data_IF_093494800606
#
_entry.id   IF_093494800606
#
_cell.length_a   1.000
_cell.length_b   1.000
_cell.length_c   1.000
_cell.angle_alpha   90.00
_cell.angle_beta   90.00
_cell.angle_gamma   90.00
#
_symmetry.space_group_name_H-M   'P 1'
#
loop_
_entity.id
_entity.type
_entity.pdbx_description
1 polymer ?
#
# COMPACT_ATOMS: atom_id res chain seq x y z
N UNK A 1 21.78 2.77 -22.04
CA UNK A 1 22.82 3.47 -21.86
C UNK A 1 22.40 4.69 -22.59
N UNK A 2 22.89 5.95 -22.50
CA UNK A 2 22.76 6.59 -23.14
C UNK A 2 23.79 8.32 -22.85
N UNK A 3 24.53 8.34 -23.98
CA UNK A 3 25.87 9.23 -23.86
C UNK A 3 25.09 10.86 -24.76
N UNK A 4 25.75 11.55 -23.83
CA UNK A 4 25.33 13.04 -24.50
C UNK A 4 26.83 13.67 -25.23
N UNK A 5 27.15 14.24 -26.13
CA UNK A 5 27.88 14.38 -26.78
C UNK A 5 27.91 15.74 -26.95
N UNK A 6 28.92 16.91 -26.64
CA UNK A 6 29.16 17.79 -26.58
C UNK A 6 29.30 18.30 -28.22
N UNK A 7 28.29 19.10 -28.60
CA UNK A 7 28.55 20.04 -29.82
C UNK A 7 29.56 20.53 -29.92
N UNK A 8 30.03 20.11 -31.30
CA UNK A 8 31.95 20.90 -31.98
C UNK A 8 31.56 21.56 -33.40
N UNK A 9 32.93 21.97 -33.73
CA UNK A 9 32.40 22.40 -35.01
C UNK A 9 31.78 21.78 -36.39
N UNK A 10 31.91 20.46 -35.84
CA UNK A 10 31.79 19.27 -36.47
C UNK A 10 30.32 19.00 -36.41
N UNK A 11 29.82 18.66 -35.20
CA UNK A 11 28.36 18.44 -35.09
C UNK A 11 28.15 19.04 -34.12
N UNK A 12 25.92 19.02 -33.98
CA UNK A 12 25.45 19.54 -32.80
C UNK A 12 25.45 19.05 -31.81
N UNK A 13 25.22 19.31 -30.15
CA UNK A 13 24.69 18.30 -29.66
C UNK A 13 23.67 16.74 -30.23
N UNK A 14 24.51 16.16 -29.77
CA UNK A 14 23.67 14.59 -29.84
C UNK A 14 23.39 13.85 -28.57
N UNK A 15 21.99 13.39 -28.50
CA UNK A 15 21.93 12.00 -27.82
C UNK A 15 21.76 10.74 -28.42
N UNK A 16 22.87 9.76 -27.82
CA UNK A 16 23.27 8.15 -28.27
C UNK A 16 22.88 7.28 -27.32
N UNK A 17 21.68 6.34 -28.06
CA UNK A 17 21.41 5.47 -26.88
C UNK A 17 22.06 4.28 -27.28
N UNK A 18 23.18 3.12 -26.49
CA UNK A 18 23.88 2.57 -26.49
C UNK A 18 23.62 1.32 -25.12
N UNK A 19 23.71 -0.34 -26.04
CA UNK A 19 23.36 -1.03 -25.08
C UNK A 19 24.44 -1.72 -24.63
N UNK A 20 24.90 -1.57 -23.14
CA UNK A 20 25.49 -2.09 -22.61
C UNK A 20 26.09 -3.42 -22.47
N UNK A 21 27.44 -4.42 -22.51
CA UNK A 21 28.41 -3.85 -22.66
C UNK A 21 29.01 -3.07 -23.83
N UNK A 22 29.95 -1.79 -23.93
CA UNK A 22 30.38 -1.10 -25.35
C UNK A 22 31.28 -0.25 -24.32
N UNK A 23 32.42 0.13 -25.74
CA UNK A 23 33.00 0.68 -25.62
C UNK A 23 32.58 2.48 -25.44
N UNK A 24 32.93 2.81 -24.35
CA UNK A 24 32.86 4.62 -24.33
C UNK A 24 33.40 5.72 -25.58
N UNK A 25 33.36 6.55 -26.40
CA UNK A 25 34.14 7.85 -27.16
C UNK A 25 34.94 8.61 -26.27
N UNK A 26 35.96 9.24 -26.82
CA UNK A 26 36.56 9.96 -25.82
C UNK A 26 35.67 11.19 -24.96
N UNK A 27 36.42 10.98 -23.53
CA UNK A 27 35.68 11.12 -22.35
C UNK A 27 35.60 13.09 -22.34
N UNK A 28 36.39 13.88 -23.21
CA UNK A 28 36.43 14.92 -23.50
C UNK A 28 35.64 15.55 -24.27
N UNK A 29 34.95 14.84 -25.18
CA UNK A 29 33.86 15.19 -25.99
C UNK A 29 32.48 14.84 -25.29
N UNK A 30 32.42 14.34 -24.47
CA UNK A 30 31.26 13.60 -23.95
C UNK A 30 30.93 14.53 -22.53
N UNK A 31 29.27 15.29 -22.86
CA UNK A 31 28.99 16.23 -21.74
C UNK A 31 28.56 15.15 -20.33
N UNK A 32 27.70 14.67 -20.33
CA UNK A 32 26.76 13.20 -19.53
C UNK A 32 26.99 11.62 -19.79
N UNK A 33 26.54 11.21 -19.37
CA UNK A 33 26.85 9.47 -19.23
C UNK A 33 25.07 9.53 -18.34
N UNK A 34 23.94 8.72 -19.21
CA UNK A 34 23.17 8.00 -18.40
C UNK A 34 22.83 6.94 -18.41
N UNK A 35 22.74 5.92 -17.06
CA UNK A 35 22.02 4.73 -17.70
C UNK A 35 20.22 5.12 -17.94
N UNK A 36 19.88 4.65 -19.10
CA UNK A 36 18.89 4.74 -19.55
C UNK A 36 17.77 3.48 -19.43
N UNK A 37 17.18 3.62 -19.17
CA UNK A 37 15.96 2.03 -19.60
C UNK A 37 15.17 1.62 -18.36
N UNK A 38 13.79 1.22 -18.88
CA UNK A 38 12.90 0.90 -17.50
C UNK A 38 13.57 -0.24 -17.38
N UNK A 39 14.46 -1.39 -17.05
CA UNK A 39 14.76 -2.35 -16.16
C UNK A 39 15.60 -2.04 -15.36
N UNK A 40 16.47 -0.97 -15.04
CA UNK A 40 17.60 -0.54 -14.13
C UNK A 40 17.28 1.07 -13.65
N UNK A 41 17.54 1.23 -12.64
CA UNK A 41 17.86 2.52 -11.65
C UNK A 41 18.54 3.23 -12.51
N UNK A 42 17.93 4.95 -12.99
CA UNK A 42 18.36 5.37 -13.67
C UNK A 42 19.49 6.74 -13.15
N UNK A 43 20.74 6.21 -13.39
CA UNK A 43 22.01 6.68 -12.98
C UNK A 43 22.86 7.66 -14.04
N UNK A 44 22.92 8.90 -13.73
CA UNK A 44 23.17 9.75 -14.16
C UNK A 44 25.06 10.63 -13.96
N UNK A 45 25.83 10.47 -14.85
CA UNK A 45 27.26 10.87 -14.29
C UNK A 45 27.45 12.27 -15.48
N UNK A 46 27.44 13.28 -15.01
CA UNK A 46 27.81 14.53 -15.23
C UNK A 46 29.04 14.60 -15.57
N UNK A 47 29.65 14.84 -16.67
CA UNK A 47 31.16 15.20 -17.18
C UNK A 47 30.97 16.84 -16.88
N UNK A 48 30.17 17.67 -17.23
CA UNK A 48 30.42 18.95 -16.72
C UNK A 48 31.02 19.32 -15.99
N UNK A 49 31.04 18.87 -14.54
CA UNK A 49 30.83 18.92 -13.20
C UNK A 49 32.63 18.33 -12.79
N UNK A 50 33.30 17.70 -14.15
CA UNK A 50 34.35 16.96 -14.04
C UNK A 50 34.55 15.72 -14.03
N UNK A 51 35.74 15.04 -15.19
CA UNK A 51 35.91 13.67 -15.74
C UNK A 51 36.82 12.71 -14.89
N UNK A 52 37.04 13.55 -13.72
CA UNK A 52 38.15 12.68 -12.77
C UNK A 52 37.04 11.33 -11.69
N UNK A 53 35.92 11.58 -11.54
CA UNK A 53 35.52 10.42 -11.27
C UNK A 53 35.31 9.24 -12.10
N UNK A 54 34.69 9.72 -13.60
CA UNK A 54 34.62 8.41 -14.45
C UNK A 54 35.61 7.76 -15.21
N UNK A 55 36.99 8.72 -14.78
CA UNK A 55 38.37 8.42 -15.15
C UNK A 55 38.67 7.09 -14.32
N UNK A 56 38.27 7.38 -12.38
CA UNK A 56 38.96 6.62 -11.59
C UNK A 56 38.23 5.48 -11.88
N UNK A 57 36.57 5.43 -12.38
CA UNK A 57 35.99 4.01 -12.54
C UNK A 57 36.84 3.18 -13.49
N UNK A 58 36.78 3.74 -14.83
CA UNK A 58 37.45 3.40 -15.85
C UNK A 58 38.96 2.55 -15.83
N UNK A 59 40.00 3.47 -14.73
CA UNK A 59 40.82 2.65 -14.36
C UNK A 59 40.60 1.55 -13.39
N UNK A 60 39.90 1.37 -13.04
CA UNK A 60 39.36 0.21 -11.35
C UNK A 60 38.06 -0.96 -12.29
N UNK A 61 39.12 -1.07 -13.72
CA UNK A 61 38.36 -2.20 -14.18
C UNK A 61 36.64 -1.98 -15.18
N UNK A 62 36.45 -0.29 -14.93
CA UNK A 62 35.38 0.02 -15.50
C UNK A 62 34.16 -0.51 -15.70
N UNK A 63 34.07 -0.77 -14.29
CA UNK A 63 32.47 -1.38 -13.60
C UNK A 63 31.92 -0.45 -12.74
N UNK A 64 30.79 -0.46 -13.80
CA UNK A 64 29.50 0.48 -13.17
C UNK A 64 27.89 -0.29 -11.97
N UNK A 65 27.93 -0.41 -11.33
CA UNK A 65 27.30 -1.20 -10.26
C UNK A 65 25.94 -0.48 -10.89
N UNK A 66 24.96 -1.21 -11.41
CA UNK A 66 23.59 -1.22 -11.82
C UNK A 66 22.35 -1.93 -10.89
N UNK A 67 21.50 -0.98 -10.45
CA UNK A 67 20.19 -2.03 -9.66
C UNK A 67 19.24 -1.85 -10.35
N UNK A 68 18.68 -3.43 -10.96
CA UNK A 68 17.56 -4.08 -11.40
C UNK A 68 16.46 -3.57 -10.63
N UNK A 69 15.63 -2.59 -11.54
CA UNK A 69 14.28 -2.63 -11.10
C UNK A 69 13.44 -3.73 -10.43
N UNK A 70 12.75 -3.60 -9.29
CA UNK A 70 11.88 -5.19 -9.23
C UNK A 70 10.42 -5.13 -10.38
N UNK A 71 10.25 -6.31 -10.57
CA UNK A 71 9.28 -6.79 -11.49
C UNK A 71 9.63 -6.60 -13.14
N UNK A 72 11.11 -6.73 -13.26
CA UNK A 72 11.55 -6.47 -14.61
C UNK A 72 12.27 -7.71 -14.29
N UNK A 73 12.90 -8.72 -15.41
CA UNK A 73 13.72 -9.45 -16.03
C UNK A 73 15.13 -8.75 -16.57
N UNK A 74 16.41 -9.29 -16.05
CA UNK A 74 17.49 -8.51 -17.01
C UNK A 74 17.36 -8.68 -18.58
N UNK A 75 18.18 -8.09 -19.28
CA UNK A 75 18.18 -8.22 -20.90
C UNK A 75 18.74 -9.43 -21.10
N UNK A 76 19.38 -10.00 -20.46
CA UNK A 76 19.98 -11.42 -20.26
C UNK A 76 18.76 -12.73 -20.53
N UNK A 77 18.43 -12.31 -19.37
CA UNK A 77 16.76 -13.56 -19.45
C UNK A 77 15.55 -13.38 -20.27
N UNK A 78 15.38 -11.90 -20.27
CA UNK A 78 14.15 -11.48 -21.61
C UNK A 78 14.35 -10.25 -22.27
N UNK A 79 15.62 -10.21 -23.52
CA UNK A 79 16.23 -9.30 -24.21
C UNK A 79 15.39 -8.32 -24.79
N UNK A 80 13.64 -8.92 -25.12
CA UNK A 80 12.80 -8.24 -25.66
C UNK A 80 11.93 -8.14 -24.58
N UNK A 81 11.69 -7.92 -23.56
CA UNK A 81 10.48 -7.99 -22.90
C UNK A 81 9.17 -8.71 -22.93
N UNK A 82 9.09 -9.76 -23.76
CA UNK A 82 8.28 -10.06 -23.99
C UNK A 82 7.54 -11.07 -23.34
N UNK A 83 8.29 -12.01 -22.17
CA UNK A 83 7.96 -12.68 -21.10
C UNK A 83 7.11 -12.06 -19.95
N UNK A 84 7.28 -10.61 -19.94
CA UNK A 84 7.38 -9.97 -18.91
C UNK A 84 5.40 -9.28 -19.51
N UNK A 85 6.09 -8.81 -20.90
CA UNK A 85 4.71 -8.07 -21.72
C UNK A 85 3.43 -9.38 -21.86
N UNK A 86 3.39 -10.52 -21.67
CA UNK A 86 3.22 -11.59 -22.20
C UNK A 86 2.49 -11.87 -20.90
N UNK A 87 2.73 -11.97 -19.82
CA UNK A 87 2.40 -12.10 -18.40
C UNK A 87 1.71 -10.73 -18.05
N UNK A 88 1.49 -9.57 -18.27
CA UNK A 88 0.92 -8.52 -18.09
C UNK A 88 -0.54 -8.55 -19.05
N UNK A 89 -0.63 -8.88 -20.33
CA UNK A 89 -1.80 -8.87 -21.34
C UNK A 89 -2.44 -10.14 -20.47
N UNK A 90 -2.14 -11.48 -20.38
CA UNK A 90 -3.03 -12.39 -19.59
C UNK A 90 -3.58 -11.69 -18.27
N UNK A 91 -2.90 -10.96 -17.25
CA UNK A 91 -3.13 -10.38 -16.33
C UNK A 91 -4.66 -9.85 -16.17
N UNK A 92 -4.08 -8.85 -17.53
CA UNK A 92 -4.88 -7.60 -17.47
C UNK A 92 -6.36 -7.98 -17.91
N UNK A 93 -6.39 -9.07 -19.12
CA UNK A 93 -7.30 -9.68 -19.66
C UNK A 93 -8.18 -10.86 -18.26
N UNK A 94 -8.02 -11.41 -17.44
CA UNK A 94 -8.67 -11.44 -17.02
C UNK A 94 -8.86 -10.83 -15.64
N UNK A 95 -10.15 -9.95 -16.34
CA UNK A 95 -10.29 -9.21 -15.55
C UNK A 95 -11.60 -9.64 -13.95
N UNK A 96 -12.64 -10.70 -14.62
CA UNK A 96 -13.58 -11.26 -14.32
C UNK A 96 -12.39 -12.81 -13.00
N UNK A 97 -11.26 -12.65 -13.46
CA UNK A 97 -10.55 -13.93 -12.46
C UNK A 97 -9.17 -13.58 -11.92
N UNK A 98 -9.11 -12.42 -10.77
CA UNK A 98 -8.24 -12.20 -10.04
C UNK A 98 -7.41 -13.40 -9.34
N UNK A 99 -7.29 -14.89 -10.36
CA UNK A 99 -6.62 -15.74 -10.30
C UNK A 99 -5.18 -15.22 -10.48
N UNK A 100 -4.29 -14.58 -10.56
CA UNK A 100 -2.84 -14.67 -10.45
C UNK A 100 -2.21 -15.88 -10.10
N UNK A 101 -2.23 -16.54 -11.51
CA UNK A 101 -1.14 -18.02 -11.29
C UNK A 101 0.18 -17.87 -10.86
N UNK A 102 0.52 -18.50 -9.91
CA UNK A 102 1.99 -18.35 -8.87
C UNK A 102 3.34 -18.58 -9.98
N UNK A 103 2.83 -19.65 -11.13
CA UNK A 103 4.07 -19.71 -12.07
C UNK A 103 4.28 -18.73 -12.67
N UNK A 104 3.88 -17.73 -13.20
CA UNK A 104 3.66 -16.82 -13.52
C UNK A 104 4.62 -15.88 -13.49
N UNK A 105 4.69 -15.42 -11.78
CA UNK A 105 5.57 -14.45 -11.34
C UNK A 105 7.37 -14.52 -11.74
N UNK A 106 8.14 -15.79 -12.28
CA UNK A 106 9.10 -16.22 -12.46
C UNK A 106 9.21 -15.29 -14.28
N UNK A 107 8.01 -14.87 -14.90
CA UNK A 107 8.28 -14.01 -15.98
C UNK A 107 8.40 -12.61 -15.95
N UNK A 108 8.48 -11.90 -14.08
CA UNK A 108 8.99 -10.78 -13.79
C UNK A 108 9.78 -10.87 -12.85
N UNK A 109 10.26 -11.48 -12.38
CA UNK A 109 11.23 -11.44 -11.26
C UNK A 109 12.21 -12.69 -11.16
N UNK A 110 13.68 -12.26 -10.88
CA UNK A 110 14.96 -13.76 -10.72
C UNK A 110 14.94 -13.55 -9.10
N UNK A 111 14.13 -12.38 -8.49
CA UNK A 111 14.61 -12.24 -6.88
C UNK A 111 13.81 -14.03 -6.41
N UNK A 112 15.01 -14.68 -5.38
CA UNK A 112 14.69 -15.29 -4.68
C UNK A 112 13.87 -15.65 -3.90
N UNK A 113 13.66 -14.75 -3.06
CA UNK A 113 13.20 -14.62 -1.82
C UNK A 113 11.34 -14.16 -2.34
N UNK A 114 11.18 -13.38 -3.44
CA UNK A 114 9.35 -13.65 -4.16
C UNK A 114 9.32 -14.82 -4.80
N UNK A 115 10.59 -15.48 -5.31
CA UNK A 115 10.28 -17.34 -6.02
C UNK A 115 9.36 -17.79 -4.67
N UNK A 116 10.47 -17.98 -3.91
CA UNK A 116 9.95 -18.48 -2.55
C UNK A 116 8.66 -18.46 -2.12
N UNK A 117 8.46 -17.23 -1.75
CA UNK A 117 6.93 -16.84 -1.72
C UNK A 117 5.90 -17.03 -2.27
N UNK A 118 6.24 -16.86 -3.75
CA UNK A 118 5.37 -18.05 -4.80
C UNK A 118 5.39 -19.59 -4.03
N UNK A 119 6.17 -19.97 -4.31
CA UNK A 119 6.15 -21.57 -4.31
C UNK A 119 5.75 -21.99 -3.39
N UNK A 120 6.10 -21.28 -1.72
CA UNK A 120 5.59 -22.00 -0.38
C UNK A 120 4.36 -21.16 0.05
N UNK A 121 4.17 -20.31 -0.70
CA UNK A 121 2.56 -19.26 0.01
C UNK A 121 1.37 -19.04 -0.98
N UNK A 122 1.66 -19.15 -2.37
CA UNK A 122 0.82 -19.17 -3.57
C UNK A 122 0.12 -20.30 -4.26
N UNK A 123 1.21 -21.59 -4.16
CA UNK A 123 0.67 -22.23 -5.21
C UNK A 123 -0.06 -23.52 -4.19
N UNK A 124 -1.06 -23.98 -5.26
CA UNK A 124 -2.01 -24.85 -3.96
C UNK A 124 -1.36 -26.03 -3.93
N UNK A 125 -0.95 -27.00 -3.04
CA UNK A 125 -0.68 -28.45 -3.21
C UNK A 125 -1.56 -29.28 -2.99
N UNK A 126 -2.64 -28.96 -2.85
CA UNK A 126 -4.00 -29.86 -2.30
C UNK A 126 -5.37 -29.15 -3.02
N UNK A 127 -6.39 -29.72 -3.02
CA UNK A 127 -7.55 -29.11 -2.89
C UNK A 127 -8.01 -28.10 -1.58
N UNK A 128 -7.68 -27.33 -1.72
CA UNK A 128 -7.94 -26.30 -0.24
C UNK A 128 -9.53 -25.67 0.19
N UNK A 129 -10.39 -26.27 -0.78
CA UNK A 129 -11.47 -25.41 -0.41
C UNK A 129 -11.93 -24.32 -0.16
N UNK A 130 -12.27 -23.67 0.90
CA UNK A 130 -12.40 -22.26 1.55
C UNK A 130 -10.77 -21.63 1.67
N UNK A 131 -9.58 -22.61 1.73
CA UNK A 131 -8.48 -21.70 2.14
C UNK A 131 -7.98 -21.21 0.62
N UNK A 132 -8.59 -21.37 -0.23
CA UNK A 132 -8.36 -21.14 -1.93
C UNK A 132 -8.25 -19.45 -1.94
N UNK A 133 -9.58 -18.81 -1.33
CA UNK A 133 -9.03 -17.37 -0.54
C UNK A 133 -8.35 -16.74 -0.40
N UNK A 134 -7.53 -17.32 0.30
CA UNK A 134 -6.25 -16.73 0.68
C UNK A 134 -4.83 -17.22 0.10
N UNK A 135 -5.15 -17.91 -0.57
CA UNK A 135 -4.18 -18.57 -1.81
C UNK A 135 -4.02 -17.17 -2.64
N UNK A 136 -4.92 -17.22 -3.52
CA UNK A 136 -5.53 -16.40 -4.37
C UNK A 136 -5.02 -14.48 -4.06
N UNK A 137 -5.64 -14.24 -2.77
CA UNK A 137 -5.18 -13.17 -2.08
C UNK A 137 -4.02 -12.89 -1.82
N UNK A 138 -2.82 -13.69 -1.50
CA UNK A 138 -1.56 -13.96 -1.96
C UNK A 138 -1.14 -13.72 -2.88
N UNK A 139 -1.49 -13.96 -4.18
CA UNK A 139 -1.04 -14.57 -5.05
C UNK A 139 -1.45 -12.84 -5.64
N UNK A 140 -2.35 -12.14 -6.02
CA UNK A 140 -2.66 -11.01 -5.91
C UNK A 140 -1.78 -9.71 -5.38
N UNK A 141 -1.51 -10.03 -4.03
CA UNK A 141 -0.92 -9.29 -3.36
C UNK A 141 0.80 -9.07 -3.77
N UNK A 142 1.39 -10.82 -4.12
CA UNK A 142 2.59 -10.40 -4.35
C UNK A 142 3.04 -9.91 -5.86
N UNK A 143 1.93 -10.35 -7.24
CA UNK A 143 2.10 -10.17 -8.20
C UNK A 143 1.75 -8.22 -8.14
N UNK A 144 1.22 -8.10 -7.32
CA UNK A 144 1.39 -5.72 -6.91
C UNK A 144 2.45 -5.65 -6.66
N UNK A 145 3.11 -5.84 -5.26
CA UNK A 145 4.42 -5.73 -4.96
C UNK A 145 5.15 -6.14 -5.96
N UNK A 146 5.59 -6.60 -6.90
CA UNK A 146 6.79 -7.07 -7.68
C UNK A 146 6.59 -6.15 -8.99
N UNK A 147 4.86 -5.77 -9.54
CA UNK A 147 4.64 -4.91 -10.81
C UNK A 147 4.71 -3.31 -10.30
N UNK A 148 4.25 -2.76 -8.79
CA UNK A 148 4.71 -1.84 -8.48
C UNK A 148 6.19 -1.54 -7.99
N UNK A 149 6.76 -2.28 -8.33
CA UNK A 149 8.13 -2.25 -7.46
C UNK A 149 8.87 -1.85 -6.48
N UNK A 150 7.66 -2.41 -5.36
CA UNK A 150 7.85 -2.27 -3.89
C UNK A 150 7.58 -3.71 -3.07
N UNK A 151 8.68 -4.87 -3.14
CA UNK A 151 8.22 -5.84 -2.26
C UNK A 151 9.02 -5.67 -1.14
N UNK A 152 8.94 -4.92 -0.45
CA UNK A 152 9.00 -4.45 1.18
C UNK A 152 7.68 -4.36 1.57
N UNK A 153 6.66 -4.01 0.99
CA UNK A 153 5.19 -4.22 1.68
C UNK A 153 4.73 -4.86 1.26
N UNK A 154 5.30 -6.07 1.06
CA UNK A 154 4.50 -7.62 0.80
C UNK A 154 4.23 -8.11 2.66
N UNK A 155 4.90 -7.55 3.71
CA UNK A 155 4.93 -7.74 4.82
C UNK A 155 3.73 -7.23 5.86
N UNK A 156 3.45 -5.80 4.97
CA UNK A 156 2.36 -5.31 5.49
C UNK A 156 1.24 -5.37 4.86
N UNK A 157 0.89 -5.77 3.79
CA UNK A 157 -0.46 -6.09 3.51
C UNK A 157 -0.90 -7.51 4.17
N UNK A 158 0.35 -8.27 4.34
CA UNK A 158 -0.41 -9.23 5.01
C UNK A 158 -0.62 -9.37 6.43
N UNK A 159 0.50 -8.47 7.50
CA UNK A 159 -0.02 -8.08 8.54
C UNK A 159 -1.57 -7.84 8.44
N UNK A 160 -2.19 -6.65 7.50
CA UNK A 160 -3.31 -5.88 7.74
C UNK A 160 -4.52 -7.00 7.31
N UNK A 161 -4.35 -8.27 6.20
CA UNK A 161 -5.24 -8.77 5.90
C UNK A 161 -5.38 -10.07 7.22
N UNK A 162 -4.38 -10.18 8.33
CA UNK A 162 -4.29 -11.53 9.08
C UNK A 162 -4.96 -10.66 10.16
N UNK A 163 -4.89 -9.11 10.83
CA UNK A 163 -4.89 -8.52 11.59
C UNK A 163 -7.01 -8.12 11.85
N UNK A 164 -7.23 -7.98 9.82
CA UNK A 164 -8.31 -8.09 10.09
C UNK A 164 -9.18 -9.35 10.16
N UNK A 165 -8.68 -10.17 9.35
CA UNK A 165 -9.68 -11.85 9.52
C UNK A 165 -9.40 -11.84 10.90
N UNK A 166 -8.34 -11.85 11.65
CA UNK A 166 -8.43 -11.75 13.46
C UNK A 166 -9.47 -11.10 13.82
N UNK A 167 -10.00 -9.85 13.45
CA UNK A 167 -11.16 -9.03 14.11
C UNK A 167 -12.34 -9.32 13.20
N UNK A 168 -12.76 -9.96 12.38
CA UNK A 168 -14.02 -10.98 11.74
C UNK A 168 -14.35 -12.21 12.39
N UNK A 169 -13.30 -12.92 12.96
CA UNK A 169 -13.07 -13.87 13.95
C UNK A 169 -13.57 -13.96 15.53
N UNK A 170 -13.24 -12.22 16.06
CA UNK A 170 -13.48 -12.03 17.12
C UNK A 170 -12.43 -12.51 17.80
N UNK A 171 -11.42 -13.32 17.37
CA UNK A 171 -10.19 -13.66 18.00
C UNK A 171 -8.97 -12.44 19.07
N UNK A 172 -9.33 -11.22 18.36
CA UNK A 172 -8.24 -9.85 18.74
C UNK A 172 -8.30 -9.67 19.84
N UNK A 173 -7.33 -9.84 20.97
CA UNK A 173 -7.08 -9.45 22.35
C UNK A 173 -6.42 -8.00 22.51
N UNK A 174 -5.79 -7.61 21.50
CA UNK A 174 -5.31 -6.58 21.09
C UNK A 174 -5.04 -5.87 20.08
N UNK A 175 -5.11 -4.24 20.51
CA UNK A 175 -5.14 -3.08 19.43
C UNK A 175 -4.38 -2.63 18.92
N UNK A 176 -3.31 -3.54 18.92
CA UNK A 176 -1.95 -2.93 17.94
C UNK A 176 -1.88 -2.91 16.94
N UNK A 177 -2.07 -3.81 16.40
CA UNK A 177 -2.39 -4.25 14.65
C UNK A 177 -3.35 -3.23 14.30
N UNK A 178 -4.93 -2.34 15.02
CA UNK A 178 -5.70 -1.70 14.40
C UNK A 178 -5.25 -0.64 13.94
N UNK A 179 -4.42 -0.23 15.22
CA UNK A 179 -3.81 1.12 15.05
C UNK A 179 -3.22 1.15 14.42
N UNK A 180 -2.12 0.59 13.50
CA UNK A 180 -1.42 0.54 12.68
C UNK A 180 -2.50 0.25 11.39
N UNK A 181 -3.58 -0.15 11.13
CA UNK A 181 -3.98 -0.10 10.05
C UNK A 181 -4.93 1.47 10.15
N UNK A 182 -4.95 1.82 11.32
CA UNK A 182 -5.70 3.27 11.05
C UNK A 182 -4.95 4.09 10.23
N UNK A 183 -3.89 4.41 11.02
CA UNK A 183 -2.27 5.08 10.55
C UNK A 183 -2.29 5.34 9.23
N UNK A 184 -2.54 3.91 8.59
CA UNK A 184 -2.56 3.58 6.80
C UNK A 184 -3.53 4.40 6.88
N UNK A 185 -5.10 3.91 7.03
CA UNK A 185 -5.92 4.58 6.39
C UNK A 185 -5.90 6.44 6.38
N UNK A 186 -5.17 6.77 7.54
CA UNK A 186 -5.56 7.89 7.27
C UNK A 186 -4.13 8.76 6.84
N UNK A 187 -3.38 7.81 6.49
CA UNK A 187 -2.34 8.44 5.72
C UNK A 187 -2.57 8.80 4.15
N UNK A 188 -3.51 7.60 3.86
CA UNK A 188 -3.64 7.52 2.24
C UNK A 188 -5.06 8.35 1.94
N UNK A 189 -5.50 8.68 3.31
CA UNK A 189 -6.49 9.59 3.10
C UNK A 189 -6.76 10.81 3.07
N UNK A 190 -5.35 11.49 3.71
CA UNK A 190 -4.94 12.97 3.52
C UNK A 190 -4.73 13.98 2.77
N UNK A 191 -5.45 15.00 2.49
CA UNK A 191 -5.04 15.61 1.22
C UNK A 191 -4.32 16.23 0.98
N UNK A 192 -3.26 16.31 1.80
CA UNK A 192 -1.60 16.49 1.44
C UNK A 192 -0.57 15.72 0.50
N UNK A 193 -1.43 14.27 0.71
CA UNK A 193 -0.47 13.16 -0.10
C UNK A 193 -1.21 13.55 -2.01
N UNK A 194 -2.84 13.61 -1.32
CA UNK A 194 -3.14 13.57 -2.57
C UNK A 194 -2.67 14.93 -3.72
N UNK A 195 -2.94 16.00 -3.21
CA UNK A 195 -2.38 17.35 -3.55
C UNK A 195 -0.77 16.96 -4.04
N UNK A 196 0.34 16.27 -3.56
CA UNK A 196 1.52 16.28 -3.62
C UNK A 196 1.55 15.11 -5.14
N UNK A 197 0.33 14.08 -4.89
CA UNK A 197 0.27 13.39 -6.02
C UNK A 197 -0.41 13.63 -7.73
N UNK A 198 -1.11 14.63 -7.21
CA UNK A 198 -1.70 15.52 -8.47
C UNK A 198 -0.21 16.18 -9.39
N UNK A 199 0.77 16.61 -8.79
CA UNK A 199 1.56 17.34 -9.50
C UNK A 199 2.65 16.53 -10.18
N UNK A 200 2.62 15.40 -9.56
CA UNK A 200 3.80 14.38 -10.18
C UNK A 200 3.49 13.21 -11.17
N UNK A 201 3.49 13.50 -12.84
CA UNK A 201 3.41 12.05 -13.14
C UNK A 201 4.03 10.86 -12.87
N UNK A 202 3.71 9.79 -12.53
CA UNK A 202 4.41 8.48 -12.12
C UNK A 202 4.49 8.11 -10.68
N UNK A 203 4.03 8.98 -9.62
CA UNK A 203 4.20 8.08 -8.76
C UNK A 203 2.89 7.50 -8.33
N UNK A 204 2.69 6.20 -8.40
CA UNK A 204 1.76 5.15 -8.08
C UNK A 204 1.86 5.11 -6.58
N UNK A 205 0.32 5.22 -5.98
CA UNK A 205 0.37 4.68 -4.36
C UNK A 205 1.05 3.47 -4.24
N UNK A 206 1.88 3.42 -2.65
CA UNK A 206 2.70 2.55 -2.07
C UNK A 206 1.94 1.33 -2.28
N UNK A 207 -0.01 1.25 -1.88
CA UNK A 207 -0.65 0.15 -1.93
C UNK A 207 -1.73 0.64 -2.64
N UNK A 208 -2.34 -0.31 -3.36
CA UNK A 208 -3.37 -0.31 -4.40
C UNK A 208 -4.41 0.64 -3.79
N UNK A 209 -5.06 0.94 -4.63
CA UNK A 209 -6.09 1.57 -4.49
C UNK A 209 -7.39 0.71 -3.96
N UNK A 210 -7.42 0.07 -4.38
CA UNK A 210 -8.29 -0.89 -4.31
C UNK A 210 -8.11 -2.11 -2.51
N UNK A 211 -7.17 -2.26 -2.93
CA UNK A 211 -7.00 -3.11 -0.98
C UNK A 211 -7.27 -2.64 0.32
N UNK A 212 -6.88 -1.55 0.20
CA UNK A 212 -7.55 -0.45 1.57
C UNK A 212 -8.67 -0.05 1.32
N UNK A 213 -9.51 -0.04 0.41
CA UNK A 213 -11.04 0.33 0.90
C UNK A 213 -11.40 -1.12 1.27
N UNK A 214 -11.30 -2.12 0.81
CA UNK A 214 -11.69 -3.85 0.93
C UNK A 214 -11.57 -3.79 2.45
N UNK A 215 -10.49 -4.08 2.66
CA UNK A 215 -9.58 -4.06 4.31
C UNK A 215 -10.78 -3.57 5.19
N UNK A 216 -11.16 -1.81 5.00
CA UNK A 216 -11.97 -0.76 5.67
C UNK A 216 -12.70 -1.17 5.71
N UNK A 217 -13.57 -1.83 4.48
CA UNK A 217 -15.25 -2.12 4.24
C UNK A 217 -15.60 -3.44 5.44
N UNK A 218 -14.49 -4.31 5.14
CA UNK A 218 -14.54 -5.27 6.13
C UNK A 218 -14.08 -5.16 7.61
N UNK A 219 -13.36 -4.05 7.92
CA UNK A 219 -13.41 -3.67 9.47
C UNK A 219 -14.78 -2.79 10.14
N UNK A 220 -15.32 -1.96 8.90
CA UNK A 220 -16.36 -1.00 9.39
C UNK A 220 -17.76 -2.27 9.43
N UNK A 221 -17.76 -3.26 8.70
CA UNK A 221 -18.95 -4.37 8.35
C UNK A 221 -18.87 -4.70 9.61
N UNK A 222 -17.86 -5.75 10.33
CA UNK A 222 -17.34 -6.08 11.83
C UNK A 222 -17.93 -5.93 12.80
N UNK A 223 -17.65 -4.19 13.14
CA UNK A 223 -17.79 -3.33 14.01
C UNK A 223 -19.20 -3.34 14.32
N UNK A 224 -20.01 -3.00 13.13
CA UNK A 224 -21.27 -2.88 12.97
C UNK A 224 -22.32 -3.87 12.88
N UNK A 225 -21.88 -4.81 12.58
CA UNK A 225 -22.40 -6.50 13.00
C UNK A 225 -22.27 -6.71 14.87
N UNK A 226 -20.97 -6.12 15.05
CA UNK A 226 -20.91 -6.46 16.79
C UNK A 226 -21.99 -5.34 17.23
N UNK A 227 -22.19 -3.83 16.97
CA UNK A 227 -22.69 -3.15 17.48
C UNK A 227 -24.25 -3.59 17.41
N UNK A 228 -24.84 -4.17 15.98
CA UNK A 228 -26.31 -4.68 15.85
C UNK A 228 -26.13 -6.23 16.85
N UNK A 229 -25.20 -6.45 16.76
CA UNK A 229 -25.16 -8.01 18.16
C UNK A 229 -25.21 -7.73 19.62
N UNK A 230 -25.52 -6.60 19.88
CA UNK A 230 -25.88 -6.24 21.18
C UNK A 230 -24.62 -5.42 22.39
N UNK A 231 -23.56 -5.03 20.80
CA UNK A 231 -22.38 -4.16 21.46
C UNK A 231 -22.85 -2.35 21.84
N UNK A 232 -23.88 -2.53 21.28
CA UNK A 232 -24.54 -1.02 21.82
C UNK A 232 -24.64 -0.51 23.37
N UNK A 233 -25.26 -1.79 23.95
CA UNK A 233 -25.67 -1.55 25.24
C UNK A 233 -24.28 -1.51 26.37
N UNK A 234 -22.97 -2.44 25.40
CA UNK A 234 -21.71 -2.05 25.87
C UNK A 234 -20.86 -0.65 26.20
N UNK A 235 -21.63 -0.32 24.96
CA UNK A 235 -20.79 1.07 24.44
C UNK A 235 -21.40 2.01 25.37
N UNK A 236 -23.22 2.24 25.16
CA UNK A 236 -23.71 2.85 26.05
C UNK A 236 -23.46 3.05 27.60
N UNK A 237 -23.12 1.57 28.39
CA UNK A 237 -22.67 1.57 29.36
C UNK A 237 -21.22 2.32 29.76
N UNK A 238 -20.36 1.84 28.98
CA UNK A 238 -18.73 2.69 28.80
C UNK A 238 -19.07 4.74 28.62
N UNK A 239 -19.51 4.80 28.00
CA UNK A 239 -20.20 6.35 27.72
C UNK A 239 -20.23 6.75 29.12
N UNK A 240 -21.65 6.12 29.78
CA UNK A 240 -21.75 6.43 30.87
C UNK A 240 -21.13 6.19 31.94
N UNK A 241 -19.81 5.62 31.96
CA UNK A 241 -19.50 4.99 32.91
C UNK A 241 -19.90 3.95 34.26
N UNK A 242 -20.34 3.35 33.58
CA UNK A 242 -20.93 1.81 34.03
C UNK A 242 -20.15 0.79 33.94
N UNK A 243 -20.07 -0.28 34.69
CA UNK A 243 -19.71 -1.26 34.51
C UNK A 243 -19.70 -2.47 33.09
N UNK A 244 -18.63 -2.68 32.37
CA UNK A 244 -19.08 -3.44 30.92
C UNK A 244 -18.50 -4.80 31.34
N UNK A 245 -19.46 -5.70 30.05
CA UNK A 245 -18.72 -7.28 30.86
C UNK A 245 -17.98 -7.84 29.77
N UNK A 246 -16.99 -8.22 30.24
CA UNK A 246 -15.74 -9.13 30.18
C UNK A 246 -15.43 -9.53 29.14
N UNK A 247 -17.19 -10.22 28.56
CA UNK A 247 -16.84 -11.24 27.10
C UNK A 247 -16.72 -10.02 25.84
N UNK A 248 -16.95 -8.71 26.19
CA UNK A 248 -16.92 -7.68 25.25
C UNK A 248 -15.71 -7.07 25.01
N UNK A 249 -15.21 -7.03 26.06
CA UNK A 249 -14.35 -6.15 26.27
C UNK A 249 -13.14 -5.56 25.17
N UNK A 250 -13.07 -6.81 24.45
CA UNK A 250 -11.60 -6.76 23.31
C UNK A 250 -12.04 -5.65 22.19
N UNK A 251 -13.83 -6.39 21.84
CA UNK A 251 -14.03 -5.47 20.87
C UNK A 251 -14.66 -4.43 20.78
N UNK A 252 -15.13 -4.25 22.14
CA UNK A 252 -15.35 -2.62 22.75
C UNK A 252 -14.07 -1.78 22.80
N UNK A 253 -12.95 -1.75 23.05
CA UNK A 253 -11.90 -1.76 22.71
C UNK A 253 -11.36 -1.38 21.15
N UNK A 254 -11.10 -2.49 20.43
CA UNK A 254 -11.65 -2.33 19.24
C UNK A 254 -12.08 -1.12 18.58
N UNK A 255 -13.56 -1.54 18.49
CA UNK A 255 -14.28 -0.10 18.11
C UNK A 255 -13.31 1.22 19.00
N UNK A 256 -13.34 1.37 19.88
CA UNK A 256 -13.07 3.21 20.27
C UNK A 256 -11.75 3.09 19.64
N UNK A 257 -10.83 2.47 19.43
CA UNK A 257 -9.39 3.13 18.89
C UNK A 257 -9.49 3.08 17.58
N UNK A 258 -10.00 2.15 16.35
CA UNK A 258 -10.39 2.56 15.20
C UNK A 258 -11.42 3.47 14.96
N UNK A 259 -12.52 3.97 15.71
CA UNK A 259 -13.47 5.03 15.13
C UNK A 259 -12.90 6.19 16.24
N UNK A 260 -11.69 6.46 17.07
CA UNK A 260 -11.27 7.63 17.79
C UNK A 260 -12.14 8.22 18.83
N UNK A 261 -12.73 7.21 19.40
CA UNK A 261 -13.92 8.06 20.41
C UNK A 261 -13.15 8.08 21.63
N UNK A 262 -13.57 9.32 22.07
CA UNK A 262 -13.07 9.94 23.56
C UNK A 262 -13.31 9.27 24.42
N UNK A 263 -12.31 9.42 25.62
CA UNK A 263 -12.51 8.92 26.96
C UNK A 263 -13.87 9.77 27.23
N UNK A 264 -14.51 9.15 28.27
CA UNK A 264 -16.09 9.38 28.99
C UNK A 264 -15.57 10.69 29.36
N UNK A 265 -14.81 11.49 30.23
CA UNK A 265 -14.39 12.08 30.90
C UNK A 265 -14.09 13.45 30.19
N UNK A 266 -13.88 13.62 28.92
CA UNK A 266 -13.95 14.27 28.03
C UNK A 266 -15.12 14.81 27.19
N UNK A 267 -16.15 13.48 27.06
CA UNK A 267 -17.57 13.69 26.87
C UNK A 267 -18.29 14.78 27.68
N UNK A 268 -17.97 14.24 28.66
CA UNK A 268 -18.92 14.97 30.22
C UNK A 268 -18.34 16.42 29.83
N UNK A 269 -17.10 17.17 30.03
CA UNK A 269 -16.56 18.05 29.35
C UNK A 269 -17.37 18.80 28.25
N UNK A 270 -17.58 18.16 27.53
CA UNK A 270 -18.38 18.28 26.13
C UNK A 270 -19.65 19.13 26.23
N UNK A 271 -20.25 18.36 27.23
CA UNK A 271 -21.93 19.14 27.49
C UNK A 271 -22.73 18.33 26.53
N UNK A 272 -22.76 17.35 26.35
CA UNK A 272 -23.73 16.07 25.55
C UNK A 272 -24.88 15.94 26.05
N UNK A 273 -25.19 16.38 27.37
CA UNK A 273 -26.67 16.43 27.53
C UNK A 273 -27.38 17.27 26.81
N UNK A 274 -28.56 17.09 26.38
CA UNK A 274 -29.33 17.88 25.61
C UNK A 274 -29.40 17.99 24.09
N UNK A 275 -28.84 17.26 23.57
CA UNK A 275 -28.45 17.48 21.81
C UNK A 275 -29.57 16.78 21.33
N UNK A 276 -30.09 17.74 20.48
CA UNK A 276 -32.03 17.01 19.87
C UNK A 276 -31.46 16.42 18.46
N UNK A 277 -30.37 17.27 17.80
CA UNK A 277 -30.09 16.80 16.37
C UNK A 277 -29.08 16.45 16.11
N UNK A 278 -28.51 15.26 14.95
CA UNK A 278 -27.35 15.50 14.72
C UNK A 278 -26.28 16.64 14.24
N UNK A 279 -26.89 17.77 13.86
CA UNK A 279 -26.34 18.53 13.49
C UNK A 279 -25.19 19.52 14.79
N UNK A 280 -25.84 19.55 15.66
CA UNK A 280 -25.86 20.16 17.07
C UNK A 280 -24.24 18.88 17.47
N UNK A 281 -24.77 17.94 17.68
CA UNK A 281 -23.58 16.86 17.64
C UNK A 281 -22.71 17.27 16.69
N UNK A 282 -22.41 17.31 15.58
CA UNK A 282 -21.51 17.48 14.95
C UNK A 282 -21.10 18.65 15.17
N UNK A 283 -21.52 19.91 15.31
CA UNK A 283 -20.63 21.24 16.17
C UNK A 283 -20.03 20.54 17.63
N UNK A 284 -20.51 20.08 18.43
CA UNK A 284 -19.84 19.93 19.79
C UNK A 284 -18.90 18.81 19.56
N UNK A 285 -18.83 17.67 18.00
CA UNK A 285 -18.04 16.66 18.08
C UNK A 285 -16.29 17.41 17.61
N UNK A 286 -16.66 18.73 16.39
CA UNK A 286 -15.62 19.19 15.65
C UNK A 286 -14.39 19.68 16.66
N UNK A 287 -14.45 20.09 17.97
CA UNK A 287 -13.63 20.45 18.76
C UNK A 287 -12.65 19.26 19.39
N UNK A 288 -13.21 18.03 19.37
CA UNK A 288 -13.06 16.84 19.75
C UNK A 288 -12.09 16.01 18.66
N UNK A 289 -12.11 16.50 17.76
CA UNK A 289 -11.41 16.21 16.51
C UNK A 289 -11.99 14.32 15.74
N UNK A 290 -13.36 14.39 16.36
CA UNK A 290 -13.88 13.10 16.28
C UNK A 290 -14.39 12.97 14.48
N UNK A 291 -13.84 11.38 13.61
CA UNK A 291 -14.06 11.64 12.72
C UNK A 291 -15.86 11.18 12.25
N UNK A 292 -16.39 12.12 11.34
CA UNK A 292 -17.57 11.58 10.98
C UNK A 292 -18.31 10.51 10.43
N UNK A 293 -17.50 9.55 10.89
CA UNK A 293 -17.97 8.13 10.57
C UNK A 293 -17.88 7.64 11.52
N UNK A 294 -17.33 8.08 12.84
CA UNK A 294 -17.78 7.18 13.85
C UNK A 294 -18.85 8.01 14.61
N UNK A 295 -19.09 9.35 14.27
CA UNK A 295 -20.23 10.14 14.46
C UNK A 295 -21.62 9.37 14.17
N UNK A 296 -21.76 9.28 12.96
CA UNK A 296 -22.90 8.06 12.11
C UNK A 296 -23.15 7.16 13.31
N UNK A 297 -22.20 6.56 13.75
CA UNK A 297 -22.37 5.17 14.28
C UNK A 297 -22.70 5.50 15.96
N UNK A 298 -22.45 6.30 15.98
CA UNK A 298 -22.85 7.05 17.67
C UNK A 298 -23.70 7.77 17.65
N UNK A 299 -24.62 8.34 16.94
CA UNK A 299 -25.58 9.15 17.37
C UNK A 299 -27.14 8.50 17.42
N UNK A 300 -27.56 7.39 16.92
CA UNK A 300 -28.88 6.74 17.59
C UNK A 300 -28.25 6.34 18.90
N UNK A 301 -26.81 5.72 19.40
CA UNK A 301 -26.93 5.78 21.28
C UNK A 301 -26.97 7.27 21.97
N UNK A 302 -26.36 8.13 21.25
CA UNK A 302 -26.67 10.01 22.34
C UNK A 302 -27.88 10.33 21.62
N UNK A 303 -28.66 9.95 20.62
CA UNK A 303 -29.98 10.80 20.40
C UNK A 303 -31.55 10.00 21.13
N UNK A 304 -31.03 9.11 21.62
CA UNK A 304 -31.66 7.99 22.37
C UNK A 304 -32.50 7.48 21.80
N UNK A 305 -32.66 7.29 20.00
CA UNK A 305 -33.68 6.99 19.32
C UNK A 305 -33.16 5.23 18.59
N UNK A 306 -33.59 3.88 18.99
CA UNK A 306 -32.80 2.94 18.84
C UNK A 306 -33.16 2.66 17.32
N UNK A 307 -34.41 3.35 16.59
CA UNK A 307 -34.80 2.83 15.27
C UNK A 307 -34.00 3.30 14.05
N UNK A 308 -33.11 4.02 13.82
CA UNK A 308 -31.91 4.56 12.48
C UNK A 308 -31.02 3.23 12.24
N UNK A 309 -30.65 2.40 12.60
CA UNK A 309 -29.84 1.28 12.28
C UNK A 309 -30.24 0.34 11.28
N UNK A 310 -30.68 1.14 10.30
CA UNK A 310 -31.22 0.55 9.17
C UNK A 310 -31.20 1.65 7.79
N UNK A 311 -29.86 1.45 6.98
CA UNK A 311 -29.56 2.45 5.89
C UNK A 311 -28.37 0.50 5.39
#
# INVERSE_FOLDING_TARGET
MSLNDSGTQWYKETTEELIAPTLLPELHLLKQIKVKGPRYWEIVIDLRKGTHHLKSILSKDGVLYVKLRAGQLSYKEDPMGWRSLLAQTVTLRNSEARTFKPEAISAFTSDPALLSFSEYFCKPTTDMGQKQDILDLFSSILYECVIQENPEMLPAYIAIDQAVRGLERRETTETFALWQIKLVLEFFSSQNLQERMNGIPCRRLFMNSEFLPVMKCTIDNTLDQWLQGGGDITLHSYLAGQPVEDSQLSMLACFLVYYSVPAPKMLLEGKLEGSSSFSELLLKFQDLRMPVRALLRLAPLLLGNPQSMVL
#
